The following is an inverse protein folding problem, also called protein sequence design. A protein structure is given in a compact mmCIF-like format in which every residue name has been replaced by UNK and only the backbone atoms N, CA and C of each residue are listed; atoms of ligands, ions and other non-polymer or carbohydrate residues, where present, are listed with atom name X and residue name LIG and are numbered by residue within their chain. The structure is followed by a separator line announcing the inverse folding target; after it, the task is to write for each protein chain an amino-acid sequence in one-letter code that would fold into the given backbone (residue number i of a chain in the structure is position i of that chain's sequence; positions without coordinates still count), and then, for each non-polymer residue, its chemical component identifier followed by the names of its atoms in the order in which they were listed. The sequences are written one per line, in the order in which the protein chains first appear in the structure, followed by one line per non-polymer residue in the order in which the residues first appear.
data_IF_064434045113
#
_entry.id   IF_064434045113
#
_cell.length_a   1.000
_cell.length_b   1.000
_cell.length_c   1.000
_cell.angle_alpha   90.00
_cell.angle_beta   90.00
_cell.angle_gamma   90.00
#
_symmetry.space_group_name_H-M   'P 1'
#
loop_
_entity.id
_entity.type
_entity.pdbx_description
1 polymer ?
#
# COMPACT_ATOMS: atom_id res chain seq x y z
N UNK A 1 -16.58 -2.97 41.35
CA UNK A 1 -15.92 -1.92 40.88
C UNK A 1 -15.27 -1.69 39.39
N UNK A 2 -16.17 -1.23 38.85
CA UNK A 2 -16.06 -0.83 37.48
C UNK A 2 -14.14 0.13 37.48
N UNK A 3 -13.70 -0.57 36.60
CA UNK A 3 -12.06 -0.17 36.73
C UNK A 3 -12.26 1.11 35.00
N UNK A 4 -12.07 2.17 35.56
CA UNK A 4 -12.03 2.91 34.20
C UNK A 4 -11.32 2.51 33.63
N UNK A 5 -11.63 2.65 32.22
CA UNK A 5 -10.56 2.16 31.06
C UNK A 5 -9.52 3.17 31.06
N UNK A 6 -9.22 4.88 31.70
CA UNK A 6 -8.13 5.55 31.30
C UNK A 6 -7.16 5.06 32.96
N UNK A 7 -7.39 4.38 33.48
CA UNK A 7 -6.83 3.68 34.74
C UNK A 7 -5.74 2.58 33.87
N UNK A 8 -6.65 1.68 33.21
CA UNK A 8 -6.09 0.80 32.24
C UNK A 8 -4.81 1.30 31.05
N UNK A 9 -5.40 2.15 30.04
CA UNK A 9 -4.51 2.62 29.35
C UNK A 9 -3.21 3.56 30.35
N UNK A 10 -3.89 4.30 31.53
CA UNK A 10 -2.11 4.69 31.62
C UNK A 10 -1.43 3.80 32.27
N UNK A 11 -1.65 2.27 32.90
CA UNK A 11 -1.03 1.68 33.52
C UNK A 11 0.13 0.91 32.89
N UNK A 12 -0.50 0.49 31.31
CA UNK A 12 0.40 0.35 30.32
C UNK A 12 0.93 1.37 29.62
N UNK A 13 0.49 2.31 29.36
CA UNK A 13 1.59 3.59 29.09
C UNK A 13 2.61 3.49 29.86
N UNK A 14 2.59 3.34 31.38
CA UNK A 14 3.64 3.70 32.32
C UNK A 14 4.64 1.81 32.31
N UNK A 15 3.98 0.89 31.81
CA UNK A 15 5.20 0.00 31.86
C UNK A 15 5.50 -0.38 30.48
N UNK A 16 5.61 0.88 29.38
CA UNK A 16 6.41 1.18 28.07
C UNK A 16 6.29 -0.22 26.99
N UNK A 17 5.30 -0.84 27.35
CA UNK A 17 5.30 -2.26 26.63
C UNK A 17 4.03 -1.88 25.61
N UNK A 18 4.56 -0.75 24.78
CA UNK A 18 4.42 -0.87 23.22
C UNK A 18 3.72 -1.96 22.44
N UNK A 19 4.17 -3.12 22.36
CA UNK A 19 3.48 -4.48 22.10
C UNK A 19 2.49 -5.22 22.12
N UNK A 20 2.34 -4.98 23.86
CA UNK A 20 1.43 -5.53 24.80
C UNK A 20 0.03 -4.31 24.60
N UNK A 21 0.31 -3.20 24.26
CA UNK A 21 -1.00 -2.04 23.93
C UNK A 21 -1.61 -2.33 22.53
N UNK A 22 -0.38 -2.61 21.52
CA UNK A 22 -0.75 -2.98 20.23
C UNK A 22 -1.95 -4.13 20.12
N UNK A 23 -1.11 -5.75 20.90
CA UNK A 23 -1.63 -6.53 20.80
C UNK A 23 -3.33 -6.69 21.34
N UNK A 24 -3.60 -5.40 22.59
CA UNK A 24 -4.44 -5.57 23.15
C UNK A 24 -5.51 -4.72 22.19
N UNK A 25 -5.20 -3.95 21.55
CA UNK A 25 -5.50 -2.88 20.15
C UNK A 25 -6.12 -3.82 19.46
N UNK A 26 -5.06 -4.78 18.71
CA UNK A 26 -5.96 -5.29 17.61
C UNK A 26 -6.66 -6.87 17.98
N UNK A 27 -6.82 -6.84 19.44
CA UNK A 27 -7.39 -8.08 20.02
C UNK A 27 -9.13 -7.31 20.36
N UNK A 28 -8.95 -5.95 20.91
CA UNK A 28 -10.35 -5.18 20.83
C UNK A 28 -10.80 -4.77 19.08
N UNK A 29 -10.03 -4.83 18.41
CA UNK A 29 -10.49 -4.27 16.68
C UNK A 29 -11.13 -5.93 16.15
N UNK A 30 -10.31 -7.10 16.51
CA UNK A 30 -10.53 -8.58 16.03
C UNK A 30 -12.02 -8.57 16.59
N UNK A 31 -12.73 -8.23 17.56
CA UNK A 31 -13.91 -8.43 18.37
C UNK A 31 -15.03 -7.44 17.94
N UNK A 32 -14.68 -6.15 17.62
CA UNK A 32 -16.33 -4.97 17.54
C UNK A 32 -16.04 -5.24 15.39
N UNK A 33 -17.29 -4.75 14.93
CA UNK A 33 -17.01 -4.09 13.70
C UNK A 33 -17.21 -2.78 13.84
N UNK A 34 -15.33 -2.63 13.95
CA UNK A 34 -15.25 -0.91 13.78
C UNK A 34 -15.01 -0.72 11.75
N UNK A 35 -15.77 -0.85 11.10
CA UNK A 35 -16.19 -0.62 9.73
C UNK A 35 -16.53 0.99 9.77
N UNK A 36 -17.40 1.04 11.37
CA UNK A 36 -18.45 2.60 11.78
C UNK A 36 -17.01 3.43 12.13
N UNK A 37 -16.23 3.04 13.23
CA UNK A 37 -15.16 3.97 13.62
C UNK A 37 -13.80 4.26 13.18
N UNK A 38 -13.87 3.68 11.86
CA UNK A 38 -12.07 4.00 11.49
C UNK A 38 -11.94 5.40 11.72
N UNK A 39 -10.81 5.71 12.38
CA UNK A 39 -10.45 7.22 12.41
C UNK A 39 -10.20 8.02 11.21
N UNK A 40 -10.62 7.89 10.01
CA UNK A 40 -10.03 7.77 9.24
C UNK A 40 -11.34 8.05 7.93
N UNK A 41 -11.02 9.59 7.24
CA UNK A 41 -12.13 9.90 5.97
C UNK A 41 -11.66 8.62 4.70
N UNK A 42 -12.24 8.09 3.58
CA UNK A 42 -12.05 7.63 2.85
C UNK A 42 -10.92 8.31 1.88
N UNK A 43 -11.23 9.26 1.76
CA UNK A 43 -10.29 10.31 1.01
C UNK A 43 -9.20 10.49 1.62
N UNK A 44 -8.77 10.63 3.28
CA UNK A 44 -7.64 10.87 3.48
C UNK A 44 -6.21 9.49 3.55
N UNK A 45 -7.39 8.34 3.56
CA UNK A 45 -6.94 6.83 3.53
C UNK A 45 -6.37 6.93 2.01
N UNK A 46 -6.84 7.28 0.98
CA UNK A 46 -6.67 7.43 -0.27
C UNK A 46 -5.54 7.79 -1.03
N UNK A 47 -5.49 9.73 0.15
CA UNK A 47 -4.11 10.43 -0.13
C UNK A 47 -2.89 9.45 0.23
N UNK A 48 -2.88 9.19 1.62
CA UNK A 48 -1.97 8.18 1.89
C UNK A 48 -1.59 7.34 0.75
N UNK A 49 -2.55 6.36 0.37
CA UNK A 49 -1.93 5.50 -0.72
C UNK A 49 -1.50 5.75 -1.74
N UNK A 50 -2.13 7.03 -2.71
CA UNK A 50 -1.70 7.46 -3.59
C UNK A 50 0.00 8.20 -3.74
N UNK A 51 0.08 9.13 -2.02
CA UNK A 51 1.44 8.94 -2.05
C UNK A 51 2.69 8.26 -1.86
N UNK A 52 2.11 6.85 -1.73
CA UNK A 52 2.97 5.48 -1.22
C UNK A 52 3.37 5.17 -2.84
N UNK A 53 2.17 5.34 -3.51
CA UNK A 53 2.31 4.61 -4.80
C UNK A 53 3.30 6.04 -5.81
N UNK A 54 3.09 6.89 -5.29
CA UNK A 54 3.96 7.88 -5.78
C UNK A 54 5.38 8.32 -5.57
N UNK A 55 5.76 7.85 -4.40
CA UNK A 55 7.17 7.68 -3.84
C UNK A 55 8.04 6.06 -4.31
N UNK A 56 7.12 5.17 -4.66
CA UNK A 56 7.74 3.98 -4.48
C UNK A 56 7.52 3.57 -6.01
N UNK A 57 9.14 2.21 -6.85
CA UNK A 57 9.27 2.03 -8.03
C UNK A 57 8.20 2.29 -8.92
N UNK A 58 7.33 2.54 -9.21
CA UNK A 58 5.89 2.84 -10.10
C UNK A 58 6.27 4.29 -10.61
N UNK A 59 7.13 5.26 -9.96
CA UNK A 59 7.65 5.96 -10.92
C UNK A 59 9.02 5.94 -11.92
N UNK A 60 9.70 4.85 -11.99
CA UNK A 60 10.76 4.93 -12.74
C UNK A 60 10.59 3.76 -13.74
N UNK A 61 10.88 3.78 -14.99
CA UNK A 61 10.92 2.83 -15.95
C UNK A 61 12.29 1.71 -15.95
N UNK A 62 11.46 0.51 -15.77
CA UNK A 62 12.48 -0.29 -15.97
C UNK A 62 13.86 -0.16 -16.68
N UNK A 63 14.40 0.68 -17.43
CA UNK A 63 15.83 0.42 -17.71
C UNK A 63 16.55 1.37 -16.72
N UNK A 64 16.03 2.27 -16.02
CA UNK A 64 16.38 3.06 -15.09
C UNK A 64 16.06 2.83 -13.47
N UNK A 65 15.32 1.28 -13.37
CA UNK A 65 15.36 0.86 -11.98
C UNK A 65 16.73 0.57 -10.89
N UNK A 66 16.51 0.50 -10.13
CA UNK A 66 17.86 0.10 -9.00
C UNK A 66 17.92 -1.78 -8.87
N UNK A 67 17.78 -2.05 -7.96
CA UNK A 67 17.92 -3.31 -7.64
C UNK A 67 16.40 -3.90 -7.69
N UNK A 68 16.23 -5.00 -8.57
CA UNK A 68 14.95 -5.25 -8.12
C UNK A 68 14.10 -6.09 -7.34
N UNK A 69 15.02 -6.09 -5.93
CA UNK A 69 14.55 -6.49 -4.48
C UNK A 69 13.57 -5.20 -3.87
N UNK A 70 14.80 -4.24 -4.61
CA UNK A 70 14.19 -2.53 -3.91
C UNK A 70 12.46 -2.60 -4.91
N UNK A 71 12.36 -2.89 -5.71
CA UNK A 71 11.30 -2.50 -6.49
C UNK A 71 10.35 -3.53 -5.72
N UNK A 72 10.84 -5.03 -6.13
CA UNK A 72 9.35 -5.88 -5.06
C UNK A 72 9.61 -5.61 -3.65
N UNK A 73 10.54 -4.69 -3.01
CA UNK A 73 9.66 -4.22 -1.46
C UNK A 73 8.89 -3.12 -2.10
N UNK A 74 9.19 -2.26 -2.52
CA UNK A 74 7.31 -1.17 -3.16
C UNK A 74 6.49 -2.07 -3.26
N UNK A 75 6.55 -2.87 -4.66
CA UNK A 75 5.29 -3.22 -4.31
C UNK A 75 4.81 -3.92 -3.81
N UNK A 76 5.53 -4.65 -2.62
CA UNK A 76 5.16 -4.82 -1.28
C UNK A 76 4.08 -4.25 -0.72
N UNK A 77 5.04 -3.17 -0.16
CA UNK A 77 4.44 -1.81 0.56
C UNK A 77 3.19 -1.55 -0.08
N UNK A 78 3.22 -1.65 -1.38
CA UNK A 78 1.99 -1.01 -1.95
C UNK A 78 0.72 -1.91 -1.63
N UNK A 79 0.53 -3.26 -1.62
CA UNK A 79 -0.07 -4.35 -1.59
C UNK A 79 -0.62 -4.11 -0.03
N UNK A 80 0.37 -4.31 0.80
CA UNK A 80 0.61 -4.00 2.29
C UNK A 80 -0.67 -2.87 2.91
N UNK A 81 -0.40 -2.08 2.44
CA UNK A 81 -0.85 -0.83 2.75
C UNK A 81 -2.42 -1.23 2.20
N UNK A 82 -2.66 -0.78 0.91
CA UNK A 82 -4.04 -0.97 0.08
C UNK A 82 -4.66 -2.65 0.98
N UNK A 83 -4.12 -3.40 1.51
CA UNK A 83 -4.68 -4.84 1.80
C UNK A 83 -5.12 -4.75 3.59
N UNK A 84 -4.21 -4.22 3.76
CA UNK A 84 -4.33 -4.06 5.60
C UNK A 84 -4.20 -2.75 6.31
N UNK A 85 -4.03 -1.24 5.30
CA UNK A 85 -3.95 -0.65 6.06
C UNK A 85 -2.88 -0.28 6.91
N UNK A 86 -1.82 -0.92 7.01
CA UNK A 86 -0.79 -0.88 7.31
C UNK A 86 0.60 -0.72 6.81
N UNK A 87 1.83 -0.25 6.62
CA UNK A 87 3.49 -0.60 6.75
C UNK A 87 3.85 -0.72 7.91
N UNK A 88 4.61 -1.76 7.59
CA UNK A 88 5.95 -2.26 8.72
C UNK A 88 5.07 -2.04 10.30
N UNK A 89 4.07 -2.64 10.50
CA UNK A 89 2.81 -2.75 11.33
C UNK A 89 2.16 -1.56 12.14
N UNK A 90 2.60 -0.24 11.25
CA UNK A 90 1.79 0.57 11.59
C UNK A 90 0.67 0.78 10.71
N UNK A 91 -0.41 0.94 11.69
CA UNK A 91 -1.35 1.41 10.73
C UNK A 91 -1.37 2.93 10.27
N UNK A 92 -1.80 3.07 8.71
CA UNK A 92 -1.64 4.41 8.10
C UNK A 92 -2.79 4.64 7.05
N UNK A 93 -3.50 4.04 6.49
CA UNK A 93 -4.50 3.90 6.08
C UNK A 93 -5.82 3.13 6.38
N UNK A 94 -7.02 3.05 5.70
CA UNK A 94 -7.98 2.35 5.85
C UNK A 94 -7.65 1.30 5.50
N UNK A 95 -8.01 -0.18 5.78
CA UNK A 95 -7.68 -1.62 4.35
C UNK A 95 -9.08 -1.08 3.74
N UNK A 96 -8.97 -2.30 2.72
CA UNK A 96 -9.89 -1.93 1.28
C UNK A 96 -10.86 -2.47 1.68
N UNK A 97 -11.30 -3.28 2.79
CA UNK A 97 -12.80 -3.54 3.69
C UNK A 97 -13.32 -2.92 4.17
N UNK A 98 -12.48 -1.74 4.30
CA UNK A 98 -12.78 -0.51 5.30
C UNK A 98 -13.39 0.74 4.62
N UNK A 99 -13.10 0.82 3.01
CA UNK A 99 -13.83 1.67 2.45
C UNK A 99 -15.31 1.81 2.15
N UNK A 100 -15.66 3.17 1.73
CA UNK A 100 -17.31 2.37 1.67
C UNK A 100 -17.22 2.81 0.50
N UNK A 101 -16.41 3.98 -0.36
CA UNK A 101 -16.40 4.43 -1.54
C UNK A 101 -16.44 3.15 -2.37
N UNK A 102 -17.31 2.38 -3.10
CA UNK A 102 -16.94 1.58 -4.39
C UNK A 102 -16.05 1.77 -5.68
N UNK A 103 -15.75 3.18 -6.09
CA UNK A 103 -15.12 3.86 -7.13
C UNK A 103 -13.64 3.28 -6.47
N UNK A 104 -13.24 4.05 -4.92
CA UNK A 104 -11.73 3.75 -4.99
C UNK A 104 -11.72 2.35 -4.13
N UNK A 105 -12.78 1.28 -4.01
CA UNK A 105 -12.10 0.19 -3.77
C UNK A 105 -12.15 -0.35 -5.42
N UNK A 106 -13.05 -0.58 -6.60
CA UNK A 106 -12.84 -0.81 -7.72
C UNK A 106 -11.19 -0.35 -8.40
N UNK A 107 -10.23 1.28 -8.33
CA UNK A 107 -9.69 1.47 -8.18
C UNK A 107 -8.15 0.74 -7.56
N UNK A 108 -8.13 0.57 -6.14
CA UNK A 108 -7.43 0.01 -5.58
C UNK A 108 -7.27 -1.54 -5.63
N UNK A 109 -8.30 -2.41 -6.14
CA UNK A 109 -8.14 -3.41 -6.45
C UNK A 109 -7.55 -3.72 -8.07
N UNK A 110 -7.96 -2.94 -8.77
CA UNK A 110 -7.03 -2.64 -9.95
C UNK A 110 -5.78 -2.24 -10.27
N UNK A 111 -5.03 -1.75 -9.21
CA UNK A 111 -3.89 -1.70 -8.66
C UNK A 111 -3.40 -2.57 -8.16
N UNK A 112 -3.92 -3.45 -7.53
CA UNK A 112 -3.91 -4.59 -7.00
C UNK A 112 -3.38 -5.88 -8.15
N UNK A 113 -4.30 -5.64 -9.07
CA UNK A 113 -4.21 -6.53 -10.03
C UNK A 113 -2.73 -6.56 -11.09
N UNK A 114 -2.29 -5.55 -11.49
CA UNK A 114 -1.45 -4.52 -12.01
C UNK A 114 -0.39 -5.05 -11.59
N UNK A 115 -0.13 -4.75 -9.90
CA UNK A 115 0.95 -4.84 -9.04
C UNK A 115 1.08 -6.46 -9.22
N UNK A 116 0.23 -7.32 -9.22
CA UNK A 116 0.48 -8.56 -9.47
C UNK A 116 1.11 -9.27 -10.64
N UNK A 117 0.79 -8.93 -11.73
CA UNK A 117 1.52 -9.20 -13.31
C UNK A 117 3.09 -8.67 -13.09
N UNK A 118 3.47 -7.32 -12.59
CA UNK A 118 4.58 -7.02 -12.75
C UNK A 118 5.62 -7.70 -11.62
N UNK A 119 4.89 -8.32 -10.38
CA UNK A 119 5.71 -9.25 -9.53
C UNK A 119 5.54 -10.63 -10.11
N UNK A 120 4.98 -10.98 -11.24
CA UNK A 120 5.02 -12.06 -11.65
C UNK A 120 5.95 -12.40 -12.96
N UNK A 121 6.04 -10.96 -13.43
CA UNK A 121 6.99 -11.27 -14.31
C UNK A 121 8.64 -11.01 -13.85
N UNK A 122 8.73 -10.15 -12.82
CA UNK A 122 10.16 -9.95 -11.64
C UNK A 122 10.27 -11.50 -11.41
N UNK A 123 9.42 -12.03 -11.08
CA UNK A 123 9.85 -13.69 -10.68
C UNK A 123 9.87 -14.49 -11.56
N UNK A 124 9.49 -14.40 -12.76
CA UNK A 124 10.09 -15.02 -13.79
C UNK A 124 11.23 -15.06 -14.60
N UNK A 125 12.11 -13.77 -14.14
CA UNK A 125 13.29 -13.41 -14.37
C UNK A 125 14.30 -13.72 -13.33
N UNK A 126 13.86 -13.78 -12.25
CA UNK A 126 14.35 -14.83 -11.35
C UNK A 126 14.78 -16.25 -11.34
N UNK A 127 13.73 -17.07 -11.94
CA UNK A 127 14.03 -18.33 -12.00
C UNK A 127 14.67 -19.03 -13.27
N UNK A 128 15.29 -17.92 -14.08
CA UNK A 128 15.22 -18.68 -15.71
C UNK A 128 16.78 -18.20 -15.78
N UNK A 129 17.52 -17.45 -14.77
CA UNK A 129 18.97 -17.16 -15.09
C UNK A 129 19.73 -17.18 -13.40
N UNK A 130 21.31 -17.69 -13.37
CA UNK A 130 21.71 -18.11 -12.58
C UNK A 130 21.99 -16.86 -11.34
N UNK A 131 23.18 -16.90 -11.39
CA UNK A 131 23.69 -14.95 -10.64
C UNK A 131 23.26 -13.73 -11.17
N UNK A 132 22.81 -13.76 -12.26
CA UNK A 132 22.52 -12.40 -13.32
C UNK A 132 21.41 -12.81 -13.92
N UNK A 133 20.20 -11.34 -12.84
CA UNK A 133 19.15 -11.60 -13.33
C UNK A 133 18.62 -10.45 -14.45
N UNK A 134 18.30 -10.78 -15.27
CA UNK A 134 17.86 -9.88 -16.53
C UNK A 134 16.52 -10.08 -16.73
N UNK A 135 15.73 -8.97 -16.98
CA UNK A 135 13.58 -9.09 -17.51
C UNK A 135 14.36 -8.87 -19.21
N UNK A 136 13.32 -9.50 -20.11
CA UNK A 136 13.65 -9.40 -21.20
C UNK A 136 12.88 -7.90 -21.84
N UNK A 137 13.66 -7.23 -22.96
CA UNK A 137 13.16 -6.25 -23.22
C UNK A 137 11.99 -6.25 -23.34
N UNK A 138 10.99 -7.07 -24.10
CA UNK A 138 9.14 -7.31 -23.99
C UNK A 138 8.80 -7.14 -22.57
N UNK A 139 9.15 -7.88 -21.33
CA UNK A 139 8.54 -7.50 -20.23
C UNK A 139 8.85 -6.63 -19.52
N UNK A 140 9.89 -5.91 -20.03
CA UNK A 140 10.68 -4.68 -19.33
C UNK A 140 9.56 -3.58 -20.24
N UNK A 141 8.97 -3.57 -21.69
CA UNK A 141 7.87 -2.88 -21.73
C UNK A 141 6.68 -2.70 -21.11
N UNK A 142 6.30 -4.17 -20.88
CA UNK A 142 4.74 -4.66 -20.15
C UNK A 142 4.88 -4.00 -18.66
N UNK A 143 5.55 -4.00 -18.09
CA UNK A 143 6.02 -3.30 -17.09
C UNK A 143 5.77 -2.04 -17.25
N UNK A 144 7.01 -1.28 -17.66
CA UNK A 144 6.58 0.02 -18.12
C UNK A 144 5.44 0.51 -18.65
N UNK A 145 4.64 -0.49 -19.26
CA UNK A 145 3.14 -0.19 -19.39
C UNK A 145 2.29 -0.03 -18.21
N UNK A 146 2.04 -0.83 -17.17
CA UNK A 146 1.33 -1.56 -15.98
C UNK A 146 1.45 0.29 -15.39
N UNK A 147 3.25 0.39 -14.96
CA UNK A 147 3.90 1.43 -14.17
C UNK A 147 2.56 2.69 -14.94
N UNK A 148 2.80 3.24 -16.33
CA UNK A 148 2.01 4.46 -16.61
C UNK A 148 0.54 4.22 -16.78
N UNK A 149 -0.22 2.75 -16.52
CA UNK A 149 -1.61 2.80 -16.46
C UNK A 149 -1.61 2.98 -14.68
N UNK A 150 -0.73 2.78 -13.94
CA UNK A 150 -0.84 2.81 -12.50
C UNK A 150 -1.15 4.45 -12.24
N UNK A 151 -0.40 5.14 -12.82
CA UNK A 151 0.14 6.39 -12.31
C UNK A 151 -0.56 7.42 -13.19
N UNK A 152 -1.50 6.68 -14.60
CA UNK A 152 -2.80 7.84 -14.91
C UNK A 152 -4.02 7.58 -13.66
N UNK A 153 -4.19 6.01 -14.04
CA UNK A 153 -4.93 5.75 -12.92
C UNK A 153 -5.22 6.34 -11.64
N UNK A 154 -4.35 6.50 -10.79
CA UNK A 154 -3.59 7.34 -9.94
C UNK A 154 -3.86 8.64 -9.58
N UNK A 155 -3.75 9.52 -11.03
CA UNK A 155 -3.41 10.71 -11.23
C UNK A 155 -5.68 11.20 -11.48
N UNK A 156 -6.14 9.78 -11.80
CA UNK A 156 -7.65 10.49 -12.23
C UNK A 156 -8.75 10.20 -10.69
N UNK A 157 -8.32 8.95 -9.87
CA UNK A 157 -9.10 8.90 -8.54
C UNK A 157 -8.72 10.51 -8.02
N UNK A 158 -7.24 10.57 -8.01
CA UNK A 158 -7.06 11.92 -7.20
C UNK A 158 -8.10 12.73 -7.55
N UNK A 159 -7.62 13.05 -9.07
CA UNK A 159 -9.02 14.39 -8.95
C UNK A 159 -10.13 14.38 -9.01
N UNK A 160 -10.99 13.13 -9.12
CA UNK A 160 -12.02 12.79 -8.66
C UNK A 160 -12.48 12.98 -7.22
N UNK A 161 -11.94 13.08 -6.37
CA UNK A 161 -11.68 13.13 -5.07
C UNK A 161 -10.89 14.33 -4.36
N UNK A 162 -10.82 15.22 -5.73
CA UNK A 162 -10.01 16.88 -4.94
C UNK A 162 -9.15 16.14 -4.06
N UNK A 163 -8.17 15.10 -4.50
CA UNK A 163 -6.43 15.52 -4.09
C UNK A 163 -5.57 15.99 -4.90
N UNK A 164 -4.74 16.71 -4.35
CA UNK A 164 -3.94 17.23 -5.04
C UNK A 164 -2.94 16.61 -5.23
N UNK A 165 -2.79 15.87 -5.87
CA UNK A 165 -1.47 14.36 -6.58
C UNK A 165 -1.71 14.54 -7.82
N UNK A 166 -0.64 14.65 -8.84
CA UNK A 166 -0.28 14.07 -10.35
C UNK A 166 0.59 13.22 -10.07
N UNK A 167 0.30 11.62 -10.68
CA UNK A 167 1.56 10.78 -10.57
C UNK A 167 1.94 11.07 -12.37
N UNK A 168 3.30 11.24 -12.40
CA UNK A 168 4.13 10.87 -13.70
C UNK A 168 5.19 9.93 -13.90
N UNK A 169 5.18 9.15 -14.57
CA UNK A 169 6.28 7.75 -14.76
C UNK A 169 7.30 9.07 -15.37
N UNK A 170 8.54 9.05 -14.71
CA UNK A 170 9.48 10.21 -15.17
C UNK A 170 10.53 9.28 -16.23
N UNK A 171 10.86 10.15 -16.95
CA UNK A 171 11.93 9.45 -18.13
C UNK A 171 13.17 10.15 -17.67
N UNK A 172 14.12 9.55 -17.06
CA UNK A 172 15.29 10.27 -16.62
C UNK A 172 16.30 10.21 -17.91
#
# INVERSE_FOLDING_TARGET
KIIDPSYFVNELCDKADEDMVQDMIDAIRRHHDYTSLHPWSDKDSLEIILNIINRNAIKHRMSCEGSLSDMLTGLKEINEVITKGTIQRKQRSKSISDFKDQSMVKFMRGVMDDLSVIQAIVNKSKVNQGDMVYISHEDMINIDKLKAKIASDSSEIARLNNIDITLNVVDL
#
